data_IF_610900756869
#
_entry.id   IF_610900756869
#
_cell.length_a   1.000
_cell.length_b   1.000
_cell.length_c   1.000
_cell.angle_alpha   90.00
_cell.angle_beta   90.00
_cell.angle_gamma   90.00
#
_symmetry.space_group_name_H-M   'P 1'
#
loop_
_entity.id
_entity.type
_entity.pdbx_description
1 polymer ?
#
# COMPACT_ATOMS: atom_id res chain seq x y z
N UNK A 1 10.22 7.28 20.20
CA UNK A 1 9.39 6.70 18.26
C UNK A 1 8.61 7.04 18.95
N UNK A 2 7.35 7.39 17.89
CA UNK A 2 5.80 7.09 17.61
C UNK A 2 5.47 5.89 17.47
N UNK A 3 4.00 5.40 17.60
CA UNK A 3 3.78 4.09 17.00
C UNK A 3 3.00 4.20 15.69
N UNK A 4 3.00 5.10 15.26
CA UNK A 4 2.46 5.91 13.87
C UNK A 4 3.98 5.97 13.03
N UNK A 5 5.43 6.37 14.08
CA UNK A 5 6.77 6.27 13.20
C UNK A 5 7.42 4.31 12.67
N UNK A 6 6.72 3.59 14.08
CA UNK A 6 7.33 2.40 14.14
C UNK A 6 6.39 1.52 12.99
N UNK A 7 5.00 1.71 12.78
CA UNK A 7 4.31 1.02 11.97
C UNK A 7 4.77 1.45 10.52
N UNK A 8 5.15 3.09 10.26
CA UNK A 8 5.56 3.14 9.05
C UNK A 8 6.90 2.17 8.81
N UNK A 9 7.79 2.80 9.74
CA UNK A 9 8.83 2.06 9.35
C UNK A 9 8.81 0.04 9.10
N UNK A 10 8.01 -0.27 9.99
CA UNK A 10 7.53 -1.89 9.42
C UNK A 10 6.66 -1.58 8.46
N UNK A 11 6.09 -1.54 8.18
CA UNK A 11 5.28 -1.05 6.86
C UNK A 11 6.62 -1.55 5.36
N UNK A 12 7.25 -0.49 5.60
CA UNK A 12 8.52 0.11 4.67
C UNK A 12 9.66 -1.51 4.39
N UNK A 13 9.77 -2.03 5.66
CA UNK A 13 10.19 -2.80 5.22
C UNK A 13 9.90 -4.22 5.47
N UNK A 14 8.75 -4.68 5.49
CA UNK A 14 7.77 -5.37 5.13
C UNK A 14 7.81 -5.82 3.70
N UNK A 15 7.14 -4.20 3.02
CA UNK A 15 7.41 -4.54 1.43
C UNK A 15 8.52 -4.24 0.94
N UNK A 16 9.44 -4.02 1.17
CA UNK A 16 11.06 -4.47 0.97
C UNK A 16 11.49 -5.85 0.58
N UNK A 17 10.76 -6.41 1.81
CA UNK A 17 11.39 -8.23 1.88
C UNK A 17 9.66 -8.99 0.67
N UNK A 18 8.92 -8.42 0.48
CA UNK A 18 8.26 -8.95 -0.58
C UNK A 18 8.21 -9.28 -1.52
N UNK A 19 8.09 -10.67 -1.64
CA UNK A 19 8.82 -11.31 -2.96
C UNK A 19 8.18 -10.78 -4.56
N UNK A 20 7.08 -10.48 -4.08
CA UNK A 20 6.15 -10.08 -5.52
C UNK A 20 6.50 -8.55 -5.72
N UNK A 21 6.98 -7.86 -5.00
CA UNK A 21 7.52 -6.28 -5.15
C UNK A 21 8.76 -6.10 -5.76
N UNK A 22 8.63 -5.16 -6.81
CA UNK A 22 10.23 -4.72 -7.56
C UNK A 22 10.37 -3.81 -6.73
N UNK A 23 11.98 -4.09 -6.64
CA UNK A 23 13.09 -3.74 -5.50
C UNK A 23 13.91 -2.43 -6.17
N UNK A 24 14.19 -2.24 -7.59
CA UNK A 24 14.47 -1.63 -8.70
C UNK A 24 13.67 -0.29 -8.92
N UNK A 25 12.51 -0.65 -8.28
CA UNK A 25 11.96 0.45 -8.63
C UNK A 25 11.50 1.40 -7.23
N UNK A 26 10.89 2.45 -7.42
CA UNK A 26 10.19 3.47 -6.22
C UNK A 26 9.54 2.67 -5.33
N UNK A 27 10.14 2.63 -4.26
CA UNK A 27 9.08 1.65 -3.11
C UNK A 27 9.10 3.16 -1.85
N UNK A 28 7.83 3.45 -1.28
CA UNK A 28 7.72 4.96 -0.13
C UNK A 28 6.35 4.44 0.43
N UNK A 29 6.66 4.84 1.62
CA UNK A 29 5.64 4.50 2.86
C UNK A 29 5.67 5.99 3.47
N UNK A 30 4.77 6.72 3.09
CA UNK A 30 4.79 7.92 4.08
C UNK A 30 3.42 8.10 4.60
N UNK A 31 3.43 9.50 5.48
CA UNK A 31 2.48 10.15 6.06
C UNK A 31 1.83 11.43 5.19
N UNK A 32 0.56 11.25 4.81
CA UNK A 32 -0.04 12.65 4.59
C UNK A 32 0.04 13.57 5.83
N UNK A 33 -0.67 15.04 5.18
CA UNK A 33 -1.41 15.53 5.64
C UNK A 33 -2.49 15.42 7.25
N UNK A 34 -2.83 15.69 8.27
CA UNK A 34 -3.73 15.19 8.85
C UNK A 34 -4.98 15.76 7.85
N UNK A 35 -6.14 14.97 8.06
CA UNK A 35 -7.59 15.91 7.65
C UNK A 35 -8.17 15.20 9.06
N UNK A 36 -10.01 15.39 8.13
CA UNK A 36 -10.57 15.33 9.34
C UNK A 36 -11.19 13.57 9.91
N UNK A 37 -10.32 12.96 9.19
CA UNK A 37 -11.18 11.54 9.15
C UNK A 37 -9.30 10.67 9.98
N UNK A 38 -8.40 11.63 10.02
CA UNK A 38 -7.57 11.29 10.56
C UNK A 38 -5.75 11.81 10.26
N UNK A 39 -5.03 10.23 10.29
CA UNK A 39 -3.43 10.90 9.76
C UNK A 39 -3.19 9.49 8.21
N UNK A 40 -3.69 9.75 7.53
CA UNK A 40 -4.00 9.19 5.94
C UNK A 40 -2.17 8.48 5.98
N UNK A 41 -2.06 7.24 5.52
CA UNK A 41 -0.96 6.65 4.87
C UNK A 41 -0.94 6.25 3.55
N UNK A 42 0.65 6.85 2.85
CA UNK A 42 0.34 6.30 1.78
C UNK A 42 1.45 5.10 1.55
N UNK A 43 1.11 4.43 0.58
CA UNK A 43 2.10 3.19 0.22
C UNK A 43 2.15 3.08 -1.26
N UNK A 44 3.24 3.28 -1.79
CA UNK A 44 3.56 3.47 -3.15
C UNK A 44 4.94 2.37 -3.26
N UNK A 45 4.48 1.40 -4.34
CA UNK A 45 5.20 0.02 -4.80
C UNK A 45 4.57 -0.31 -5.79
N UNK A 46 5.73 -1.38 -6.71
CA UNK A 46 5.56 -1.77 -8.14
C UNK A 46 5.52 -2.95 -7.83
N UNK A 47 4.17 -3.89 -8.56
CA UNK A 47 4.44 -5.13 -8.84
C UNK A 47 5.67 -5.73 -9.48
N UNK A 48 5.83 -7.28 -9.66
CA UNK A 48 7.34 -7.66 -10.66
C UNK A 48 6.23 -8.46 -11.90
N UNK A 49 4.80 -8.20 -11.79
CA UNK A 49 3.27 -8.36 -13.38
C UNK A 49 2.75 -7.35 -13.08
N UNK A 50 2.43 -7.45 -14.24
CA UNK A 50 1.63 -6.70 -14.94
C UNK A 50 -0.25 -7.75 -15.31
N UNK A 51 0.35 -8.77 -14.83
CA UNK A 51 -1.23 -9.80 -15.39
C UNK A 51 -2.19 -9.48 -13.93
N UNK A 52 -3.44 -8.90 -14.36
CA UNK A 52 -4.17 -8.31 -13.87
C UNK A 52 -4.50 -8.55 -12.68
N UNK A 53 -5.26 -10.60 -12.74
CA UNK A 53 -5.72 -11.13 -11.72
C UNK A 53 -4.55 -11.22 -10.60
N UNK A 54 -2.92 -11.29 -11.08
CA UNK A 54 -2.20 -11.71 -9.78
C UNK A 54 -1.83 -9.84 -9.41
N UNK A 55 -1.91 -8.83 -9.86
CA UNK A 55 -1.77 -7.73 -9.94
C UNK A 55 -2.58 -7.48 -7.95
N UNK A 56 -4.33 -7.68 -8.89
CA UNK A 56 -5.50 -7.59 -7.65
C UNK A 56 -4.93 -8.30 -6.18
N UNK A 57 -4.41 -9.64 -6.45
CA UNK A 57 -4.35 -10.65 -5.26
C UNK A 57 -3.02 -10.30 -5.00
N UNK A 58 -2.04 -9.80 -5.15
CA UNK A 58 -0.64 -8.72 -4.60
C UNK A 58 -1.30 -7.97 -3.43
N UNK A 59 -2.24 -7.08 -3.92
CA UNK A 59 -2.81 -5.80 -3.41
C UNK A 59 -3.63 -6.54 -2.20
N UNK A 60 -4.41 -7.34 -2.23
CA UNK A 60 -5.32 -7.77 -1.65
C UNK A 60 -4.60 -8.14 -0.67
N UNK A 61 -3.81 -9.18 -0.86
CA UNK A 61 -2.56 -9.90 0.29
C UNK A 61 -1.66 -8.77 1.23
N UNK A 62 -1.36 -7.67 0.79
CA UNK A 62 -0.57 -6.49 1.09
C UNK A 62 -1.28 -5.97 2.17
N UNK A 63 -3.17 -5.43 1.62
CA UNK A 63 -3.79 -4.67 2.56
C UNK A 63 -4.31 -6.04 3.87
N UNK A 64 -4.95 -7.05 3.57
CA UNK A 64 -5.02 -7.86 4.08
C UNK A 64 -3.96 -8.16 5.82
N UNK A 65 -2.90 -8.04 5.26
CA UNK A 65 -1.90 -8.13 6.43
C UNK A 65 -1.61 -6.66 7.29
N UNK A 66 -1.90 -6.03 6.40
CA UNK A 66 -1.99 -4.58 6.83
C UNK A 66 -2.75 -4.65 7.82
N UNK A 67 -4.24 -4.63 7.63
CA UNK A 67 -5.13 -4.73 8.61
C UNK A 67 -5.06 -5.42 9.87
N UNK A 68 -4.51 -6.90 9.47
CA UNK A 68 -4.43 -7.62 10.86
C UNK A 68 -3.12 -7.24 11.73
N UNK A 69 -2.08 -6.81 11.19
CA UNK A 69 -1.09 -6.01 11.88
C UNK A 69 -1.32 -4.84 12.61
N UNK A 70 -2.08 -3.57 12.39
CA UNK A 70 -2.53 -2.38 12.31
C UNK A 70 -2.73 -2.26 14.37
N UNK A 71 -3.77 -3.13 14.92
CA UNK A 71 -3.90 -3.37 15.86
C UNK A 71 -2.34 -3.63 17.26
N UNK A 72 -1.79 -4.03 16.72
CA UNK A 72 0.17 -4.49 17.40
C UNK A 72 0.42 -3.68 17.53
N UNK A 73 -0.01 -2.36 16.54
CA UNK A 73 0.53 -1.09 16.89
C UNK A 73 0.04 -0.24 17.85
N UNK A 74 -1.09 -0.54 18.32
CA UNK A 74 -2.06 -0.08 19.24
C UNK A 74 -2.87 1.35 18.22
N UNK A 75 -3.08 0.87 16.60
CA UNK A 75 -3.37 2.05 16.17
C UNK A 75 -4.85 1.30 15.59
N UNK A 76 -5.83 2.26 15.21
CA UNK A 76 -7.36 1.92 14.52
C UNK A 76 -6.58 2.26 13.22
N UNK A 77 -8.08 1.70 12.62
CA UNK A 77 -8.74 2.16 11.01
C UNK A 77 -9.68 2.75 11.30
N UNK A 78 -10.05 3.92 10.17
CA UNK A 78 -11.03 4.78 10.51
C UNK A 78 -11.77 3.83 9.20
N UNK A 79 -13.35 3.96 9.40
CA UNK A 79 -13.88 3.23 8.73
C UNK A 79 -14.48 3.55 7.26
N UNK A 80 -14.19 5.03 7.04
CA UNK A 80 -14.35 5.98 5.71
C UNK A 80 -13.12 4.95 4.97
N UNK A 81 -11.84 4.52 5.53
CA UNK A 81 -10.57 4.61 4.42
C UNK A 81 -10.79 3.29 3.91
N UNK A 82 -11.81 2.17 4.55
CA UNK A 82 -12.23 0.88 3.92
C UNK A 82 -12.48 0.96 2.72
N UNK A 83 -13.56 2.16 2.68
CA UNK A 83 -15.16 2.25 1.39
C UNK A 83 -13.82 2.02 0.21
N UNK A 84 -13.69 3.48 0.01
CA UNK A 84 -13.39 4.61 -0.63
C UNK A 84 -12.04 4.18 -1.75
N UNK A 85 -11.17 3.23 -1.48
CA UNK A 85 -9.64 3.16 -2.13
C UNK A 85 -9.29 1.91 -2.81
N UNK A 86 -10.64 0.90 -2.53
CA UNK A 86 -10.41 -0.31 -3.65
C UNK A 86 -10.65 0.20 -5.43
N UNK A 87 -11.34 1.29 -4.98
CA UNK A 87 -12.34 1.61 -6.79
C UNK A 87 -11.01 2.50 -7.24
N UNK A 88 -10.10 3.23 -6.76
CA UNK A 88 -9.32 4.43 -7.32
C UNK A 88 -8.10 3.40 -8.00
N UNK A 89 -7.53 2.53 -7.54
CA UNK A 89 -5.87 1.84 -7.73
C UNK A 89 -6.34 1.00 -9.28
N UNK A 90 -7.88 0.75 -9.18
CA UNK A 90 -8.47 -0.14 -10.84
C UNK A 90 -8.04 0.80 -11.94
N UNK A 91 -8.63 2.23 -11.84
CA UNK A 91 -8.04 3.15 -12.91
C UNK A 91 -7.04 3.70 -13.38
N UNK A 92 -5.87 3.60 -12.52
CA UNK A 92 -4.63 4.28 -13.19
C UNK A 92 -3.81 3.24 -13.16
N UNK A 93 -4.17 2.05 -12.98
CA UNK A 93 -2.81 0.82 -13.92
C UNK A 93 -3.03 0.28 -15.11
N UNK A 94 -4.45 0.96 -15.61
CA UNK A 94 -5.27 0.75 -17.11
C UNK A 94 -4.56 1.84 -17.81
N UNK A 95 -4.22 2.96 -17.40
CA UNK A 95 -3.49 4.12 -17.64
C UNK A 95 -1.87 4.58 -17.69
N UNK A 96 -1.77 3.16 -16.86
CA UNK A 96 0.44 2.66 -17.06
C UNK A 96 0.34 1.42 -18.11
N UNK A 97 -0.71 0.69 -18.47
CA UNK A 97 -0.64 -0.48 -19.21
C UNK A 97 -0.19 0.01 -20.89
N UNK A 98 -0.11 1.43 -21.00
CA UNK A 98 0.45 1.80 -22.51
C UNK A 98 2.07 2.15 -22.28
N UNK A 99 2.84 1.75 -21.12
CA UNK A 99 4.15 1.85 -21.40
C UNK A 99 4.76 0.29 -22.06
N UNK A 100 5.54 1.06 -22.97
CA UNK A 100 6.19 0.31 -23.96
C UNK A 100 7.64 -0.24 -22.61
N UNK A 101 7.17 -1.36 -22.53
CA UNK A 101 8.40 -2.97 -22.19
C UNK A 101 8.88 -2.43 -23.68
N UNK A 102 9.92 -1.57 -24.14
CA UNK A 102 10.95 -1.79 -25.03
C UNK A 102 12.11 -1.74 -24.16
#
# INVERSE_FOLDING_TARGET
MTNIGTFRAYLNEYLRHHPRIRKDMTLMVRQLAPDDHGLPIEIYAFTNTVVWLEYESIQADIFDHIFAVVEEFWLAYSSDADRQRYSRAVRDIAALMDCPIA
#
